data_IF_145265527549
#
_entry.id   IF_145265527549
#
_cell.length_a   1.000
_cell.length_b   1.000
_cell.length_c   1.000
_cell.angle_alpha   90.00
_cell.angle_beta   90.00
_cell.angle_gamma   90.00
#
_symmetry.space_group_name_H-M   'P 1'
#
loop_
_entity.id
_entity.type
_entity.pdbx_description
1 polymer ?
#
# COMPACT_ATOMS: atom_id res chain seq x y z
N UNK A 1 7.97 7.59 -4.13
CA UNK A 1 8.55 6.45 -4.77
C UNK A 1 8.75 6.85 -6.50
N UNK A 2 10.07 6.55 -6.64
CA UNK A 2 9.84 6.16 -8.58
C UNK A 2 10.97 5.10 -8.71
N UNK A 3 10.05 4.48 -9.45
CA UNK A 3 11.05 3.31 -10.68
C UNK A 3 11.44 4.10 -11.87
N UNK A 4 13.28 3.80 -11.80
CA UNK A 4 13.65 4.32 -13.03
C UNK A 4 14.71 3.12 -13.65
N UNK A 5 14.86 3.43 -15.04
CA UNK A 5 15.17 2.48 -15.82
C UNK A 5 16.96 2.27 -15.78
N UNK A 6 17.81 1.15 -16.22
CA UNK A 6 19.33 1.23 -15.99
C UNK A 6 19.75 2.65 -16.42
N UNK A 7 19.45 3.12 -17.72
CA UNK A 7 20.02 4.26 -17.95
C UNK A 7 19.70 5.46 -17.48
N UNK A 8 19.07 5.68 -16.07
CA UNK A 8 18.64 6.56 -15.20
C UNK A 8 17.35 7.84 -15.23
N UNK A 9 16.94 7.22 -16.66
CA UNK A 9 15.45 8.23 -16.88
C UNK A 9 14.66 7.14 -15.81
N UNK A 10 13.46 8.25 -15.71
CA UNK A 10 12.53 7.91 -14.79
C UNK A 10 11.39 7.34 -15.47
N UNK A 11 10.70 6.13 -15.15
CA UNK A 11 9.90 5.43 -16.04
C UNK A 11 8.81 6.09 -15.19
N UNK A 12 8.66 5.90 -14.31
CA UNK A 12 7.37 6.01 -13.26
C UNK A 12 7.89 7.05 -11.83
N UNK A 13 6.58 7.72 -11.11
CA UNK A 13 6.95 8.45 -10.25
C UNK A 13 5.53 8.12 -9.60
N UNK A 14 5.37 8.14 -8.23
CA UNK A 14 4.14 7.68 -7.86
C UNK A 14 4.31 8.64 -5.87
N UNK A 15 2.89 9.34 -5.81
CA UNK A 15 3.11 9.66 -4.59
C UNK A 15 1.85 8.81 -3.70
N UNK A 16 2.03 8.68 -2.64
CA UNK A 16 0.97 7.81 -1.80
C UNK A 16 0.93 8.96 -0.70
N UNK A 17 -0.80 9.00 0.12
CA UNK A 17 -1.04 9.92 0.82
C UNK A 17 -1.34 8.58 2.35
N UNK A 18 -1.47 9.74 3.57
CA UNK A 18 -0.70 8.82 4.56
C UNK A 18 -1.76 7.42 4.49
N UNK A 19 -2.76 7.27 4.01
CA UNK A 19 -3.14 5.98 4.07
C UNK A 19 -2.86 4.88 3.33
N UNK A 20 -1.68 5.22 2.26
CA UNK A 20 -1.30 4.38 0.98
C UNK A 20 -2.46 4.53 -0.21
N UNK A 21 -2.94 5.31 -0.20
CA UNK A 21 -3.45 5.66 -2.00
C UNK A 21 -2.84 6.15 -2.50
N UNK A 22 -2.54 5.41 -3.34
CA UNK A 22 -1.20 5.75 -4.79
C UNK A 22 -2.30 6.88 -5.84
N UNK A 23 -0.75 7.63 -6.09
CA UNK A 23 -1.30 8.75 -7.05
C UNK A 23 0.02 8.69 -7.95
N UNK A 24 -0.46 8.51 -9.38
CA UNK A 24 0.60 8.79 -10.37
C UNK A 24 1.01 10.64 -10.86
N UNK A 25 2.42 10.53 -10.52
CA UNK A 25 2.60 12.09 -10.93
C UNK A 25 3.54 12.57 -12.12
N UNK A 26 4.40 11.24 -12.19
CA UNK A 26 5.24 11.17 -13.61
C UNK A 26 5.04 9.79 -13.88
N UNK A 27 4.67 9.46 -15.49
CA UNK A 27 4.35 8.49 -16.35
C UNK A 27 4.82 8.61 -17.74
N UNK A 28 6.16 7.80 -17.73
CA UNK A 28 7.38 7.71 -19.38
C UNK A 28 5.92 7.37 -20.67
N UNK A 29 4.72 6.07 -20.03
CA UNK A 29 3.83 5.85 -20.94
C UNK A 29 2.55 5.85 -20.25
N UNK A 30 1.26 6.07 -21.73
CA UNK A 30 0.10 5.79 -20.62
C UNK A 30 -0.69 4.33 -20.11
N UNK A 31 0.43 3.27 -21.11
CA UNK A 31 0.90 2.36 -20.65
C UNK A 31 1.25 1.21 -19.70
N UNK A 32 2.36 2.55 -18.66
CA UNK A 32 3.14 2.66 -17.92
C UNK A 32 2.57 1.65 -16.41
N UNK A 33 1.29 2.39 -16.11
CA UNK A 33 0.50 1.42 -15.44
C UNK A 33 0.37 0.02 -15.23
N UNK A 34 0.21 -0.32 -16.34
CA UNK A 34 0.00 -1.93 -16.89
C UNK A 34 1.06 -2.51 -17.83
N UNK A 35 2.43 -2.22 -17.28
CA UNK A 35 3.34 -2.56 -17.72
C UNK A 35 4.84 -2.69 -16.75
N UNK A 36 4.49 -2.26 -15.45
CA UNK A 36 5.34 -2.71 -14.51
C UNK A 36 4.99 -4.21 -13.99
N UNK A 37 6.16 -4.40 -13.51
CA UNK A 37 5.68 -6.29 -12.76
C UNK A 37 4.50 -5.93 -11.69
N UNK A 38 3.89 -7.62 -12.19
CA UNK A 38 2.72 -7.49 -10.72
C UNK A 38 2.97 -7.83 -9.54
N UNK A 39 4.57 -8.07 -9.24
CA UNK A 39 4.84 -8.16 -8.61
C UNK A 39 6.23 -6.95 -7.69
N UNK A 40 5.33 -5.51 -8.63
CA UNK A 40 5.82 -4.06 -7.83
C UNK A 40 5.94 -4.04 -6.10
N UNK A 41 6.75 -3.79 -5.44
CA UNK A 41 6.60 -2.96 -4.29
C UNK A 41 6.39 -1.80 -4.20
N UNK A 42 5.27 -1.38 -3.42
CA UNK A 42 4.85 0.01 -3.47
C UNK A 42 4.62 0.34 -1.80
N UNK A 43 3.32 1.20 -1.63
CA UNK A 43 3.13 1.56 -0.44
C UNK A 43 3.93 0.70 0.89
N UNK A 44 4.58 1.42 1.96
CA UNK A 44 5.55 0.72 2.92
C UNK A 44 6.06 -1.03 2.44
N UNK A 45 6.65 -0.79 1.23
CA UNK A 45 7.06 -2.19 0.84
C UNK A 45 6.09 -2.96 0.01
N UNK A 46 5.36 -2.83 0.97
CA UNK A 46 4.04 -4.17 0.58
C UNK A 46 3.89 -3.99 -1.32
N UNK A 47 3.40 -5.67 -1.64
CA UNK A 47 2.81 -6.08 -2.93
C UNK A 47 1.70 -5.33 -3.27
N UNK A 48 1.65 -4.30 -4.51
CA UNK A 48 0.52 -3.39 -5.03
C UNK A 48 -0.45 -4.28 -6.04
N UNK A 49 -1.66 -4.72 -5.64
CA UNK A 49 -2.60 -5.27 -6.54
C UNK A 49 -3.18 -4.28 -7.64
N UNK A 50 -2.25 -4.26 -8.55
CA UNK A 50 -3.02 -2.96 -9.74
C UNK A 50 -4.42 -3.87 -9.94
N UNK A 51 -5.45 -2.54 -10.85
CA UNK A 51 -6.64 -3.42 -11.05
C UNK A 51 -7.92 -3.00 -10.19
N UNK A 52 -6.99 -3.13 -8.54
CA UNK A 52 -8.23 -3.74 -7.41
C UNK A 52 -7.69 -2.55 -6.84
N UNK A 53 -6.64 -1.76 -6.61
CA UNK A 53 -6.43 -0.48 -5.74
C UNK A 53 -6.38 -1.57 -4.33
N UNK A 54 -5.64 -2.16 -3.85
CA UNK A 54 -5.43 -3.07 -2.56
C UNK A 54 -3.86 -3.46 -2.65
N UNK A 55 -3.42 -3.24 -1.02
CA UNK A 55 -2.77 -3.45 -1.48
C UNK A 55 -2.21 -5.57 -0.78
N UNK A 56 -1.22 -5.85 -0.83
CA UNK A 56 -1.03 -7.84 -0.12
C UNK A 56 0.12 -7.19 0.75
N UNK A 57 -0.11 -7.01 1.62
CA UNK A 57 0.81 -7.61 3.17
C UNK A 57 1.00 -8.47 3.70
N UNK A 58 1.42 -9.73 3.14
CA UNK A 58 1.74 -10.80 3.32
C UNK A 58 0.77 -12.13 3.78
N UNK A 59 -0.02 -11.17 5.02
CA UNK A 59 -0.85 -11.84 5.30
C UNK A 59 -2.58 -11.75 5.47
N UNK A 60 -2.47 -10.79 4.80
CA UNK A 60 -3.56 -9.83 4.86
C UNK A 60 -3.86 -8.80 3.80
N UNK A 61 -5.08 -8.57 3.07
CA UNK A 61 -5.26 -7.69 1.80
C UNK A 61 -5.97 -6.01 2.94
N UNK A 62 -4.70 -5.45 2.66
CA UNK A 62 -5.33 -4.20 3.09
C UNK A 62 -6.00 -3.45 1.65
N UNK A 63 -7.34 -2.61 2.47
CA UNK A 63 -7.64 -1.46 1.31
C UNK A 63 -7.18 0.09 1.64
N UNK A 64 -6.21 0.89 1.20
CA UNK A 64 -5.97 1.77 1.30
C UNK A 64 -7.48 3.25 1.07
N UNK A 65 -8.24 2.89 0.50
CA UNK A 65 -9.02 3.87 0.22
C UNK A 65 -9.91 3.78 1.37
N UNK A 66 -10.37 2.93 2.03
CA UNK A 66 -11.37 2.60 2.95
C UNK A 66 -9.96 2.81 4.23
N UNK A 67 -8.75 2.94 4.15
CA UNK A 67 -7.99 2.76 5.35
C UNK A 67 -7.95 1.17 6.45
N UNK A 68 -8.74 0.26 5.71
CA UNK A 68 -8.49 -0.80 6.10
C UNK A 68 -8.30 -2.61 6.09
N UNK A 69 -8.23 -2.93 6.72
CA UNK A 69 -7.99 -4.68 6.22
C UNK A 69 -9.35 -5.15 5.68
N UNK A 70 -8.84 -5.63 4.85
CA UNK A 70 -10.19 -6.69 4.34
C UNK A 70 -10.42 -7.98 4.94
N UNK A 71 -9.38 -8.63 5.66
CA UNK A 71 -9.94 -9.57 6.36
C UNK A 71 -9.56 -9.47 8.06
N UNK A 72 -10.26 -10.11 8.47
CA UNK A 72 -9.92 -9.60 10.73
C UNK A 72 -8.48 -10.02 11.05
N UNK A 73 -8.06 -9.54 11.83
CA UNK A 73 -6.49 -9.93 12.14
C UNK A 73 -6.94 -11.20 13.06
N UNK A 74 -6.49 -12.22 12.93
CA UNK A 74 -6.54 -13.37 13.65
C UNK A 74 -5.95 -13.53 15.38
N UNK A 75 -5.02 -12.57 15.16
CA UNK A 75 -4.41 -11.67 16.58
C UNK A 75 -4.76 -10.71 17.39
N UNK A 76 -4.98 -10.87 18.65
CA UNK A 76 -5.02 -9.53 19.55
C UNK A 76 -3.90 -8.96 20.23
N UNK A 77 -3.13 -8.12 19.56
CA UNK A 77 -1.74 -8.13 19.94
C UNK A 77 -1.75 -7.87 21.82
N UNK A 78 -2.74 -6.59 21.79
CA UNK A 78 -2.83 -6.23 22.98
C UNK A 78 -4.05 -6.04 23.87
N UNK A 79 -4.80 -6.96 24.28
CA UNK A 79 -5.76 -7.21 25.01
C UNK A 79 -6.46 -5.59 25.75
N UNK A 80 -5.42 -5.32 26.46
CA UNK A 80 -5.89 -4.13 27.74
C UNK A 80 -6.12 -3.04 26.62
N UNK A 81 -5.55 -2.72 25.67
CA UNK A 81 -6.02 -1.77 24.68
C UNK A 81 -7.02 -2.08 24.26
N UNK A 82 -8.41 -1.31 23.89
CA UNK A 82 -9.16 -1.49 23.54
C UNK A 82 -9.65 -1.42 22.18
N UNK A 83 -8.43 -0.16 21.89
CA UNK A 83 -8.69 0.09 19.67
C UNK A 83 -7.89 -1.20 19.16
N UNK A 84 -6.91 -2.47 19.90
CA UNK A 84 -6.97 -3.30 19.36
C UNK A 84 -8.24 -4.81 18.96
N UNK A 85 -9.38 -4.22 19.45
CA UNK A 85 -10.51 -4.93 18.99
C UNK A 85 -10.82 -4.79 17.65
N UNK A 86 -10.52 -3.53 17.09
CA UNK A 86 -10.75 -3.41 15.73
C UNK A 86 -9.91 -3.84 14.99
N UNK A 87 -10.36 -4.89 14.74
CA UNK A 87 -9.48 -6.47 14.31
C UNK A 87 -9.21 -5.50 12.48
N UNK A 88 -9.94 -4.64 12.23
CA UNK A 88 -9.61 -4.05 10.93
C UNK A 88 -8.69 -3.66 10.38
N UNK A 89 -8.40 -2.57 11.61
CA UNK A 89 -7.68 -1.25 11.97
C UNK A 89 -6.23 -1.46 11.23
N UNK A 90 -5.53 -0.17 10.47
CA UNK A 90 -4.47 -0.63 10.08
C UNK A 90 -3.35 0.51 10.61
N UNK A 91 -2.45 -0.41 11.79
CA UNK A 91 -1.61 0.32 12.43
C UNK A 91 -2.23 1.72 13.63
N UNK A 92 -3.36 1.13 13.97
CA UNK A 92 -3.90 1.21 15.27
C UNK A 92 -4.90 2.80 14.86
N UNK A 93 -4.61 3.11 13.34
CA UNK A 93 -5.29 4.25 12.96
C UNK A 93 -4.26 5.28 12.98
N UNK A 94 -3.49 5.00 12.91
CA UNK A 94 -1.83 6.25 12.75
C UNK A 94 -1.02 6.19 11.76
N UNK A 95 -1.34 5.64 10.72
CA UNK A 95 -0.25 5.12 9.59
C UNK A 95 1.36 6.06 9.35
N UNK A 96 1.38 7.21 9.72
CA UNK A 96 2.27 8.07 9.62
C UNK A 96 3.26 8.03 10.55
N UNK A 97 3.03 7.46 11.96
CA UNK A 97 3.62 7.41 13.45
C UNK A 97 4.57 5.95 12.85
N UNK A 98 3.69 4.83 12.63
CA UNK A 98 4.11 3.88 12.84
C UNK A 98 4.62 2.51 11.82
N UNK A 99 4.85 3.22 10.97
CA UNK A 99 5.16 2.41 9.58
C UNK A 99 6.32 2.69 8.84
#
# INVERSE_FOLDING_TARGET
MAVTSQAKQVLQQLTYDPWGRQFAVHSHSGLANFSLPSDSRGYTGHRMVKGFEVVHMGGRTYNPFIGRFMQPDPFIQAPLNMQNYNRYSYVLNNPMSYT
#
